data_IF_382463049189
#
_entry.id   IF_382463049189
#
_cell.length_a   1.000
_cell.length_b   1.000
_cell.length_c   1.000
_cell.angle_alpha   90.00
_cell.angle_beta   90.00
_cell.angle_gamma   90.00
#
_symmetry.space_group_name_H-M   'P 1'
#
loop_
_entity.id
_entity.type
_entity.pdbx_description
1 polymer ?
#
# COMPACT_ATOMS: atom_id res chain seq x y z
N UNK A 1 -30.18 -7.14 3.73
CA UNK A 1 -29.20 -7.37 4.75
C UNK A 1 -28.20 -5.99 4.46
N UNK A 2 -28.17 -5.26 5.26
CA UNK A 2 -27.79 -3.77 4.88
C UNK A 2 -26.34 -4.21 4.67
N UNK A 3 -25.76 -3.43 3.78
CA UNK A 3 -24.29 -3.46 3.55
C UNK A 3 -23.50 -2.43 4.17
N UNK A 4 -23.17 -2.30 5.22
CA UNK A 4 -22.88 -1.35 6.27
C UNK A 4 -21.50 -0.78 6.11
N UNK A 5 -20.73 -1.49 4.95
CA UNK A 5 -19.57 -0.85 4.04
C UNK A 5 -19.69 0.52 3.53
N UNK A 6 -19.20 1.64 3.59
CA UNK A 6 -19.48 2.82 2.92
C UNK A 6 -18.72 2.17 1.59
N UNK A 7 -19.17 2.66 0.19
CA UNK A 7 -19.11 2.10 -0.95
C UNK A 7 -17.63 2.75 -1.07
N UNK A 8 -16.83 3.95 -1.04
CA UNK A 8 -15.42 3.93 -1.21
C UNK A 8 -14.61 3.06 -0.44
N UNK A 9 -14.87 2.59 1.16
CA UNK A 9 -13.98 1.46 1.67
C UNK A 9 -14.52 0.52 0.81
N UNK A 10 -15.95 -0.06 0.55
CA UNK A 10 -15.38 -1.12 -0.50
C UNK A 10 -14.70 -1.47 -1.82
N UNK A 11 -14.93 -0.42 -2.08
CA UNK A 11 -13.59 -0.13 -3.75
C UNK A 11 -12.30 -0.18 -3.25
N UNK A 12 -12.22 0.40 -2.58
CA UNK A 12 -10.87 0.29 -1.95
C UNK A 12 -10.14 -0.83 -1.51
N UNK A 13 -11.10 -1.86 -0.58
CA UNK A 13 -10.75 -3.22 -0.73
C UNK A 13 -10.99 -4.24 -1.93
N UNK A 14 -11.57 -3.93 -2.64
CA UNK A 14 -11.59 -4.76 -3.65
C UNK A 14 -10.65 -4.47 -4.58
N UNK A 15 -10.25 -3.28 -4.66
CA UNK A 15 -9.12 -2.76 -5.26
C UNK A 15 -7.75 -3.40 -4.97
N UNK A 16 -7.61 -3.73 -3.30
CA UNK A 16 -6.30 -4.64 -2.88
C UNK A 16 -6.64 -5.61 -2.91
N UNK A 17 -7.85 -6.58 -3.35
CA UNK A 17 -7.81 -8.24 -3.27
C UNK A 17 -7.31 -8.15 -5.24
N UNK A 18 -7.39 -7.04 -6.11
CA UNK A 18 -7.35 -7.72 -7.27
C UNK A 18 -5.70 -7.06 -7.32
N UNK A 19 -5.16 -8.61 -8.20
CA UNK A 19 -3.38 -8.71 -8.34
C UNK A 19 -3.03 -7.81 -9.46
N UNK A 20 -4.19 -7.68 -10.57
CA UNK A 20 -4.09 -6.88 -11.62
C UNK A 20 -3.92 -5.06 -11.24
N UNK A 21 -4.63 -4.54 -10.33
CA UNK A 21 -4.62 -3.39 -9.42
C UNK A 21 -3.08 -3.31 -8.75
N UNK A 22 -2.86 -4.22 -7.92
CA UNK A 22 -1.86 -3.97 -6.97
C UNK A 22 -0.81 -3.95 -7.86
N UNK A 23 -0.16 -4.58 -9.18
CA UNK A 23 0.79 -4.34 -10.10
C UNK A 23 0.30 -3.50 -10.64
N UNK A 24 -0.68 -2.46 -11.40
CA UNK A 24 -0.61 -1.10 -11.59
C UNK A 24 -0.14 -0.42 -10.93
N UNK A 25 -0.77 0.23 -9.22
CA UNK A 25 -0.16 0.64 -7.98
C UNK A 25 1.30 0.58 -7.68
N UNK A 26 2.03 -0.40 -7.92
CA UNK A 26 3.40 -0.60 -7.98
C UNK A 26 4.24 -0.37 -9.23
N UNK A 27 3.81 -0.06 -10.55
CA UNK A 27 4.05 0.89 -11.54
C UNK A 27 3.71 2.00 -11.94
N UNK A 28 2.51 2.60 -11.54
CA UNK A 28 2.36 4.08 -10.82
C UNK A 28 3.44 4.67 -9.93
N UNK A 29 3.98 3.82 -8.70
CA UNK A 29 4.64 4.39 -7.92
C UNK A 29 6.04 4.39 -8.94
N UNK A 30 6.18 3.65 -9.71
CA UNK A 30 7.13 3.95 -10.64
C UNK A 30 7.24 5.00 -11.52
N UNK A 31 6.41 5.25 -11.74
CA UNK A 31 5.84 6.80 -12.70
C UNK A 31 6.34 7.53 -12.38
N UNK A 32 6.03 7.94 -10.84
CA UNK A 32 6.04 9.30 -10.11
C UNK A 32 7.05 10.15 -10.04
N UNK A 33 7.93 9.77 -10.97
CA UNK A 33 9.57 10.12 -11.03
C UNK A 33 9.88 11.15 -11.33
N UNK A 34 10.99 12.18 -10.73
CA UNK A 34 11.56 13.03 -10.57
C UNK A 34 11.83 13.73 -11.94
N UNK A 35 11.12 14.35 -12.98
CA UNK A 35 11.36 14.67 -14.41
C UNK A 35 12.88 15.41 -14.30
N UNK A 36 13.25 15.56 -15.60
CA UNK A 36 14.40 16.83 -15.83
C UNK A 36 14.23 18.05 -15.37
N UNK A 37 13.06 18.97 -15.36
CA UNK A 37 12.85 19.80 -14.55
C UNK A 37 13.44 20.31 -13.60
N UNK A 38 13.84 19.47 -12.63
CA UNK A 38 14.53 19.27 -11.09
C UNK A 38 15.64 19.51 -11.11
N UNK A 39 16.09 20.71 -10.82
CA UNK A 39 17.53 21.00 -10.04
C UNK A 39 18.65 20.05 -9.91
N UNK A 40 18.07 19.14 -8.85
CA UNK A 40 19.13 17.58 -9.13
C UNK A 40 19.28 16.70 -9.77
N UNK A 41 18.21 16.58 -11.13
CA UNK A 41 18.65 15.91 -11.99
C UNK A 41 19.53 16.50 -12.83
N UNK A 42 19.32 17.88 -13.02
CA UNK A 42 20.24 18.69 -14.00
C UNK A 42 21.81 18.89 -13.45
N UNK A 43 21.97 18.85 -12.01
CA UNK A 43 23.12 18.74 -11.89
C UNK A 43 24.18 17.29 -11.62
N UNK A 44 23.45 15.92 -11.37
CA UNK A 44 23.72 14.72 -12.25
C UNK A 44 23.97 14.54 -13.57
N UNK A 45 23.34 15.02 -14.65
CA UNK A 45 22.91 15.01 -15.71
C UNK A 45 24.81 16.09 -15.78
N UNK A 46 25.13 17.00 -15.24
CA UNK A 46 26.20 17.52 -15.45
C UNK A 46 27.17 16.99 -15.60
N UNK A 47 27.29 15.81 -14.04
CA UNK A 47 28.20 14.99 -13.41
C UNK A 47 28.59 13.92 -14.54
N UNK A 48 28.05 13.83 -15.82
CA UNK A 48 28.30 12.61 -16.25
C UNK A 48 26.92 11.42 -16.14
N UNK A 49 26.05 11.56 -14.79
CA UNK A 49 25.07 10.67 -15.05
C UNK A 49 24.16 10.57 -15.89
N UNK A 50 23.41 9.18 -16.62
CA UNK A 50 22.63 9.67 -17.61
C UNK A 50 21.23 8.78 -16.81
N UNK A 51 20.11 9.16 -17.19
CA UNK A 51 18.70 8.73 -16.63
C UNK A 51 18.64 6.94 -16.64
N UNK A 52 18.17 6.99 -15.74
CA UNK A 52 17.77 4.88 -15.63
C UNK A 52 19.50 4.37 -15.24
N UNK A 53 20.39 5.21 -15.05
CA UNK A 53 21.57 4.46 -15.02
C UNK A 53 22.02 4.37 -13.53
N UNK A 54 22.28 3.44 -12.84
CA UNK A 54 23.06 3.20 -11.39
C UNK A 54 23.96 3.82 -11.73
N UNK A 55 24.68 4.25 -9.79
CA UNK A 55 25.30 5.22 -9.78
C UNK A 55 26.99 4.40 -9.48
N UNK A 56 27.36 5.21 -9.17
CA UNK A 56 29.26 4.71 -8.79
C UNK A 56 29.93 4.55 -10.30
N UNK A 57 31.32 4.13 -9.79
CA UNK A 57 32.56 3.84 -11.27
C UNK A 57 32.29 2.89 -11.99
N UNK A 58 31.45 1.71 -11.78
CA UNK A 58 30.48 0.78 -12.67
C UNK A 58 29.38 0.48 -12.72
N UNK A 59 28.50 1.68 -12.71
CA UNK A 59 27.59 2.09 -12.55
C UNK A 59 26.32 1.23 -12.20
N UNK A 60 26.78 0.46 -10.80
CA UNK A 60 25.96 -0.94 -10.39
C UNK A 60 25.33 -0.65 -9.28
N UNK A 61 25.13 0.62 -8.78
CA UNK A 61 24.07 1.31 -8.16
C UNK A 61 23.03 1.01 -8.02
N UNK A 62 21.91 1.05 -7.41
CA UNK A 62 20.65 0.84 -7.13
C UNK A 62 20.12 1.46 -7.95
N UNK A 63 19.53 1.39 -9.22
CA UNK A 63 18.70 2.37 -10.26
C UNK A 63 17.39 2.97 -9.40
N UNK A 64 16.47 2.04 -8.67
CA UNK A 64 15.25 2.39 -8.33
C UNK A 64 15.26 2.51 -6.47
N UNK A 65 14.61 3.59 -5.79
CA UNK A 65 14.82 3.94 -4.71
C UNK A 65 14.07 2.27 -4.09
N UNK A 66 14.44 2.18 -2.58
CA UNK A 66 14.43 1.46 -2.09
C UNK A 66 13.02 1.15 -1.27
N UNK A 67 11.68 0.00 -1.88
CA UNK A 67 10.62 0.40 -0.66
C UNK A 67 10.98 0.17 0.51
N UNK A 68 10.49 1.46 1.44
CA UNK A 68 10.37 0.72 2.66
C UNK A 68 9.30 0.51 3.64
N UNK A 69 8.70 -0.45 2.67
CA UNK A 69 7.24 -0.98 3.16
C UNK A 69 6.27 -0.08 4.00
N UNK A 70 5.54 -0.94 4.45
CA UNK A 70 3.99 -0.65 5.17
C UNK A 70 4.78 0.10 6.80
N UNK A 71 4.73 1.21 6.88
CA UNK A 71 5.20 2.34 7.93
C UNK A 71 4.45 2.34 8.97
N UNK A 72 4.77 1.20 10.32
CA UNK A 72 3.95 0.76 11.21
C UNK A 72 3.41 2.63 12.03
N UNK A 73 1.72 2.15 12.39
CA UNK A 73 1.60 3.47 12.73
C UNK A 73 1.11 3.00 14.43
N UNK A 74 1.40 1.81 15.32
CA UNK A 74 0.96 1.37 16.26
C UNK A 74 2.66 0.80 17.29
N UNK A 75 1.75 0.66 17.92
CA UNK A 75 3.31 -0.04 19.38
C UNK A 75 3.06 -1.57 19.20
N UNK A 76 2.99 -2.16 18.63
CA UNK A 76 2.68 -3.73 18.39
C UNK A 76 4.44 -3.92 18.26
N UNK A 77 4.54 -5.30 18.55
CA UNK A 77 5.55 -6.19 18.73
C UNK A 77 6.22 -6.45 17.02
N UNK A 78 6.95 -6.70 16.70
CA UNK A 78 7.56 -6.90 15.18
C UNK A 78 7.06 -8.17 15.08
N UNK A 79 6.10 -8.29 13.52
CA UNK A 79 5.39 -9.52 13.16
C UNK A 79 3.59 -9.71 13.28
N UNK A 80 3.65 -8.52 14.13
CA UNK A 80 2.23 -8.12 14.65
C UNK A 80 1.52 -7.19 13.47
N UNK A 81 0.61 -7.88 12.69
CA UNK A 81 0.05 -7.05 11.51
C UNK A 81 -1.41 -6.92 11.80
N UNK A 82 -2.06 -6.43 10.93
CA UNK A 82 -3.91 -6.13 11.12
C UNK A 82 -4.23 -7.68 10.89
N UNK A 83 -5.23 -8.21 11.35
CA UNK A 83 -5.99 -8.94 10.93
C UNK A 83 -6.60 -8.86 9.34
N UNK A 84 -7.40 -7.44 10.11
CA UNK A 84 -8.13 -7.32 8.88
C UNK A 84 -7.65 -7.26 7.05
N UNK A 85 -6.18 -7.10 7.35
CA UNK A 85 -5.68 -6.98 5.99
C UNK A 85 -5.61 -7.81 5.21
N UNK A 86 -6.00 -7.48 4.25
CA UNK A 86 -5.81 -8.29 2.90
C UNK A 86 -4.41 -8.72 2.16
N UNK A 87 -4.43 -10.14 2.47
CA UNK A 87 -2.75 -10.43 1.70
C UNK A 87 -2.49 -11.36 0.77
N UNK A 88 -1.88 -11.15 0.13
CA UNK A 88 -1.43 -12.31 -1.31
C UNK A 88 -1.85 -13.55 -1.51
N UNK A 89 -1.61 -13.94 -0.03
CA UNK A 89 -1.79 -15.23 0.29
C UNK A 89 -3.22 -15.49 0.70
N UNK A 90 -4.06 -15.03 0.23
CA UNK A 90 -5.49 -14.81 1.25
C UNK A 90 -6.23 -15.88 0.14
N UNK A 91 -6.88 -16.86 0.51
CA UNK A 91 -7.69 -17.66 -0.81
C UNK A 91 -9.50 -16.88 -0.71
N UNK A 92 -10.21 -16.88 -1.27
CA UNK A 92 -11.76 -16.36 -1.33
C UNK A 92 -12.52 -16.14 -0.09
N UNK A 93 -12.10 -17.42 0.36
CA UNK A 93 -12.88 -17.26 1.81
C UNK A 93 -12.43 -16.35 3.19
N UNK A 94 -10.92 -16.09 3.22
CA UNK A 94 -10.01 -15.42 3.88
C UNK A 94 -10.69 -13.92 3.45
N UNK A 95 -10.59 -13.39 2.09
CA UNK A 95 -10.97 -11.92 1.84
C UNK A 95 -12.53 -12.42 2.17
N UNK A 96 -13.38 -13.33 2.18
CA UNK A 96 -14.76 -12.87 1.99
C UNK A 96 -14.67 -12.43 3.63
N UNK A 97 -13.98 -13.03 4.41
CA UNK A 97 -13.65 -13.21 6.21
C UNK A 97 -13.82 -11.76 6.23
N UNK A 98 -12.46 -10.98 5.39
CA UNK A 98 -12.11 -10.17 5.76
C UNK A 98 -12.98 -8.56 5.34
N UNK A 99 -13.42 -8.92 4.33
CA UNK A 99 -14.54 -7.76 3.76
C UNK A 99 -15.88 -7.48 4.87
N UNK A 100 -16.23 -8.83 5.11
CA UNK A 100 -17.47 -9.01 6.38
C UNK A 100 -16.84 -8.33 8.02
N UNK A 101 -15.65 -8.71 8.28
CA UNK A 101 -14.98 -7.56 9.31
C UNK A 101 -15.22 -6.21 9.17
N UNK A 102 -14.72 -5.73 7.81
CA UNK A 102 -14.74 -4.33 7.57
C UNK A 102 -15.83 -3.96 7.67
N UNK A 103 -17.22 -4.44 7.45
CA UNK A 103 -18.58 -4.50 7.23
C UNK A 103 -18.95 -4.36 9.04
N UNK A 104 -18.42 -5.30 9.94
CA UNK A 104 -19.03 -5.02 11.68
C UNK A 104 -18.02 -3.87 12.25
N UNK A 105 -17.24 -2.95 11.39
CA UNK A 105 -16.57 -1.55 11.56
C UNK A 105 -17.37 -0.54 11.63
N UNK A 106 -18.34 -0.44 10.51
CA UNK A 106 -19.02 0.53 10.04
C UNK A 106 -20.64 0.43 10.56
N UNK A 107 -20.81 -0.99 11.15
CA UNK A 107 -22.60 -1.02 11.41
C UNK A 107 -22.71 -1.05 12.97
N UNK A 108 -23.46 0.22 13.15
CA UNK A 108 -24.11 0.59 13.78
C UNK A 108 -24.28 -0.04 15.58
N UNK A 109 -24.09 0.61 16.51
CA UNK A 109 -23.75 -0.82 17.90
C UNK A 109 -25.08 -0.09 18.18
N UNK A 110 -26.49 -1.16 18.14
CA UNK A 110 -27.63 -0.80 19.15
C UNK A 110 -27.49 -0.53 20.82
N UNK A 111 -26.27 -0.96 21.23
CA UNK A 111 -25.91 -0.47 22.72
C UNK A 111 -25.57 0.93 22.88
N UNK A 112 -24.95 1.63 21.74
CA UNK A 112 -24.37 2.92 21.70
C UNK A 112 -23.25 3.54 22.12
N UNK A 113 -22.76 2.11 22.86
CA UNK A 113 -21.20 2.06 23.29
C UNK A 113 -19.97 1.68 21.96
N UNK A 114 -18.98 2.70 22.04
CA UNK A 114 -18.03 2.07 20.87
C UNK A 114 -17.84 0.24 20.67
N UNK A 115 -17.57 0.12 19.93
CA UNK A 115 -16.87 -0.60 19.45
C UNK A 115 -15.63 -0.90 20.28
N UNK A 116 -14.85 -1.99 20.73
CA UNK A 116 -13.72 -2.32 21.02
C UNK A 116 -13.12 -3.09 19.64
N UNK A 117 -11.98 -2.35 18.98
CA UNK A 117 -11.17 -2.23 17.83
C UNK A 117 -10.39 -3.76 18.87
N UNK A 118 -11.25 -4.82 18.45
CA UNK A 118 -9.96 -6.11 18.51
C UNK A 118 -9.18 -6.29 16.91
N UNK A 119 -8.18 -6.02 17.83
CA UNK A 119 -6.61 -6.46 16.92
C UNK A 119 -6.69 -4.71 15.82
#
# INVERSE_FOLDING_TARGET
MGHYIPTEELEKFLKKCNPAERAQAAADAVSDRIGEGNKGFAMLAKMGWTEGAGLGAGGAGMVNPVNAGEVKQNNLGVGAGETSEVKEEDDIYEQYKKRMMLGYKHRPNPLGNPRKAYY
#
